data_IF_538195623324
#
_entry.id   IF_538195623324
#
_cell.length_a   1.000
_cell.length_b   1.000
_cell.length_c   1.000
_cell.angle_alpha   90.00
_cell.angle_beta   90.00
_cell.angle_gamma   90.00
#
_symmetry.space_group_name_H-M   'P 1'
#
loop_
_entity.id
_entity.type
_entity.pdbx_description
1 polymer ?
#
# COMPACT_ATOMS: atom_id res chain seq x y z
N UNK A 1 -58.15 18.48 11.28
CA UNK A 1 -57.60 17.49 12.07
C UNK A 1 -56.48 16.16 11.14
N UNK A 2 -57.30 16.21 9.72
CA UNK A 2 -56.23 15.59 8.59
C UNK A 2 -54.70 15.69 8.85
N UNK A 3 -54.87 16.47 8.42
CA UNK A 3 -53.48 17.16 7.51
C UNK A 3 -51.97 17.14 8.96
N UNK A 4 -52.39 17.02 10.08
CA UNK A 4 -50.98 16.74 10.76
C UNK A 4 -50.69 15.36 10.52
N UNK A 5 -51.39 14.42 10.28
CA UNK A 5 -50.99 13.17 9.98
C UNK A 5 -50.34 13.70 8.55
N UNK A 6 -50.40 14.18 7.85
CA UNK A 6 -49.89 13.95 6.71
C UNK A 6 -48.32 14.53 6.45
N UNK A 7 -48.31 15.81 7.63
CA UNK A 7 -47.19 16.17 7.65
C UNK A 7 -46.06 15.64 8.41
N UNK A 8 -46.70 14.83 9.24
CA UNK A 8 -45.49 14.04 10.21
C UNK A 8 -45.34 12.57 9.16
N UNK A 9 -45.92 12.14 8.61
CA UNK A 9 -45.68 10.41 7.31
C UNK A 9 -44.28 11.24 6.75
N UNK A 10 -44.25 12.67 5.87
CA UNK A 10 -43.71 12.82 4.70
C UNK A 10 -42.65 13.31 5.63
N UNK A 11 -41.71 13.97 6.99
CA UNK A 11 -41.20 13.95 7.76
C UNK A 11 -40.34 13.10 8.01
N UNK A 12 -41.23 11.54 8.57
CA UNK A 12 -40.28 10.70 8.58
C UNK A 12 -39.87 9.91 7.52
N UNK A 13 -40.38 9.92 6.05
CA UNK A 13 -40.00 9.36 5.25
C UNK A 13 -38.77 9.84 4.79
N UNK A 14 -38.59 11.19 5.22
CA UNK A 14 -37.30 11.95 4.65
C UNK A 14 -35.90 11.83 5.57
N UNK A 15 -36.52 11.40 6.62
CA UNK A 15 -35.25 11.08 7.75
C UNK A 15 -34.51 9.64 7.30
N UNK A 16 -35.55 8.43 6.71
CA UNK A 16 -34.92 7.65 6.44
C UNK A 16 -34.35 7.11 5.09
N UNK A 17 -34.96 7.78 4.11
CA UNK A 17 -34.12 8.27 2.73
C UNK A 17 -32.85 8.45 2.75
N UNK A 18 -32.19 9.36 4.04
CA UNK A 18 -30.74 10.36 3.87
C UNK A 18 -29.74 9.19 4.89
N UNK A 19 -30.38 8.39 6.08
CA UNK A 19 -30.00 7.72 6.61
C UNK A 19 -29.32 6.45 5.98
N UNK A 20 -29.85 5.59 4.77
CA UNK A 20 -29.38 4.48 3.72
C UNK A 20 -28.36 4.71 3.21
N UNK A 21 -27.71 6.12 2.58
CA UNK A 21 -26.77 6.29 1.46
C UNK A 21 -25.37 6.01 2.17
N UNK A 22 -25.25 6.18 3.71
CA UNK A 22 -24.35 6.60 4.15
C UNK A 22 -22.93 5.05 4.22
N UNK A 23 -23.45 3.81 4.47
CA UNK A 23 -23.45 2.69 3.91
C UNK A 23 -22.69 1.65 3.29
N UNK A 24 -22.69 2.67 1.72
CA UNK A 24 -22.54 1.86 0.89
C UNK A 24 -21.18 2.32 0.95
N UNK A 25 -19.83 2.11 1.25
CA UNK A 25 -18.59 2.30 1.19
C UNK A 25 -18.64 0.62 0.43
N UNK A 26 -19.20 1.03 -0.74
CA UNK A 26 -18.25 -0.61 -1.81
C UNK A 26 -16.67 -0.62 -2.08
N UNK A 27 -16.15 -1.33 -1.19
CA UNK A 27 -15.18 -1.75 -1.24
C UNK A 27 -14.87 -1.90 -3.04
N UNK A 28 -14.44 -0.69 -3.36
CA UNK A 28 -13.59 -0.76 -4.83
C UNK A 28 -12.72 -2.10 -5.05
N UNK A 29 -13.10 -2.89 -5.28
CA UNK A 29 -11.57 -3.93 -5.84
C UNK A 29 -11.07 -3.32 -6.82
N UNK A 30 -9.89 -2.98 -6.70
CA UNK A 30 -8.88 -2.60 -8.07
C UNK A 30 -8.52 -3.71 -9.08
N UNK A 31 -8.71 -3.47 -10.58
CA UNK A 31 -8.57 -4.39 -11.42
C UNK A 31 -7.31 -5.47 -10.98
N UNK A 32 -8.00 -6.32 -11.30
CA UNK A 32 -6.84 -7.69 -11.23
C UNK A 32 -5.80 -7.22 -12.37
N UNK A 33 -5.99 -6.70 -13.34
CA UNK A 33 -4.78 -6.86 -14.51
C UNK A 33 -3.87 -5.59 -13.92
N UNK A 34 -4.57 -4.32 -12.53
CA UNK A 34 -3.61 -3.36 -12.74
C UNK A 34 -2.43 -3.92 -11.51
N UNK A 35 -2.99 -4.70 -10.42
CA UNK A 35 -2.11 -5.36 -9.73
C UNK A 35 -0.84 -6.45 -10.18
N UNK A 36 -1.39 -7.17 -10.85
CA UNK A 36 0.27 -7.38 -11.48
C UNK A 36 1.27 -6.94 -12.47
N UNK A 37 0.47 -6.02 -12.85
CA UNK A 37 1.48 -4.83 -13.35
C UNK A 37 2.33 -4.18 -12.69
N UNK A 38 1.54 -3.28 -11.94
CA UNK A 38 2.11 -2.93 -10.64
C UNK A 38 3.17 -3.77 -9.98
N UNK A 39 2.87 -5.13 -9.50
CA UNK A 39 4.03 -5.75 -8.89
C UNK A 39 5.32 -6.10 -9.83
N UNK A 40 5.22 -6.06 -11.04
CA UNK A 40 6.33 -6.24 -12.17
C UNK A 40 7.10 -4.97 -11.76
N UNK A 41 6.13 -3.55 -11.99
CA UNK A 41 7.27 -2.36 -11.69
C UNK A 41 8.08 -2.35 -10.28
N UNK A 42 7.27 -3.34 -9.31
CA UNK A 42 8.64 -3.11 -8.08
C UNK A 42 9.44 -3.99 -7.68
N UNK A 43 9.33 -5.15 -8.48
CA UNK A 43 10.15 -6.39 -8.69
C UNK A 43 11.51 -6.10 -9.37
N UNK A 44 11.28 -5.41 -10.49
CA UNK A 44 12.78 -5.37 -11.41
C UNK A 44 13.89 -4.58 -10.62
N UNK A 45 13.49 -3.49 -9.56
CA UNK A 45 14.18 -2.45 -9.09
C UNK A 45 14.72 -3.05 -7.66
N UNK A 46 13.39 -4.01 -7.11
CA UNK A 46 13.85 -4.86 -5.78
C UNK A 46 15.17 -5.65 -6.36
N UNK A 47 14.96 -6.73 -7.42
CA UNK A 47 16.40 -7.50 -7.84
C UNK A 47 17.94 -6.83 -7.58
N UNK A 48 17.51 -5.39 -8.65
CA UNK A 48 18.47 -4.35 -8.95
C UNK A 48 18.90 -3.53 -8.16
N UNK A 49 18.36 -4.02 -6.51
CA UNK A 49 18.85 -3.64 -5.18
C UNK A 49 20.02 -4.98 -4.63
N UNK A 50 19.62 -6.16 -4.81
CA UNK A 50 20.40 -7.16 -4.49
C UNK A 50 21.41 -7.19 -5.20
N UNK A 51 21.20 -7.13 -6.85
CA UNK A 51 22.94 -7.10 -8.07
C UNK A 51 23.87 -5.78 -7.12
N UNK A 52 23.07 -4.75 -6.72
CA UNK A 52 23.54 -3.70 -6.31
C UNK A 52 24.35 -4.00 -5.11
N UNK A 53 23.57 -4.72 -4.14
CA UNK A 53 24.48 -5.29 -3.00
C UNK A 53 25.67 -6.19 -3.39
N UNK A 54 25.52 -6.98 -4.11
CA UNK A 54 26.19 -8.26 -5.03
C UNK A 54 27.61 -7.45 -5.27
N UNK A 55 27.36 -6.76 -6.15
CA UNK A 55 28.62 -5.74 -6.31
C UNK A 55 28.87 -4.89 -5.76
N UNK A 56 28.45 -4.03 -4.62
CA UNK A 56 28.53 -2.90 -4.01
C UNK A 56 28.58 -1.54 -4.71
N UNK A 57 27.77 -1.58 -5.23
CA UNK A 57 27.47 -0.67 -6.09
C UNK A 57 26.46 -0.04 -5.01
N UNK A 58 26.81 1.45 -4.53
CA UNK A 58 25.61 2.20 -4.05
C UNK A 58 25.07 2.95 -4.29
N UNK A 59 25.77 3.80 -5.70
CA UNK A 59 24.24 3.99 -6.55
C UNK A 59 23.24 3.43 -7.24
N UNK A 60 23.34 1.97 -7.60
CA UNK A 60 22.06 1.12 -8.16
C UNK A 60 21.54 1.02 -6.90
N UNK A 61 21.82 0.55 -5.63
CA UNK A 61 21.35 0.43 -4.58
C UNK A 61 19.88 1.43 -4.16
N UNK A 62 20.89 2.81 -4.23
CA UNK A 62 20.20 4.02 -3.75
C UNK A 62 19.51 4.17 -4.67
N UNK A 63 19.38 3.86 -6.11
CA UNK A 63 18.26 4.54 -6.80
C UNK A 63 17.24 3.90 -7.03
N UNK A 64 17.29 2.17 -7.31
CA UNK A 64 16.13 1.34 -7.20
C UNK A 64 15.43 1.26 -5.74
N UNK A 65 16.28 1.69 -4.68
CA UNK A 65 15.31 1.62 -3.32
C UNK A 65 14.47 2.90 -3.28
N UNK A 66 14.84 4.32 -3.67
CA UNK A 66 14.12 5.31 -4.21
C UNK A 66 13.17 4.95 -5.02
N UNK A 67 13.25 4.50 -6.43
CA UNK A 67 12.00 3.90 -7.35
C UNK A 67 10.85 3.49 -6.65
N UNK A 68 11.40 1.93 -5.92
CA UNK A 68 10.51 1.59 -5.08
C UNK A 68 10.06 2.31 -4.30
N UNK A 69 10.35 3.22 -3.45
CA UNK A 69 9.44 4.13 -2.39
C UNK A 69 8.89 4.94 -3.55
N UNK A 70 9.26 5.93 -4.21
CA UNK A 70 8.25 6.17 -5.18
C UNK A 70 7.14 5.95 -5.50
N UNK A 71 6.92 4.37 -5.78
CA UNK A 71 5.78 3.64 -6.31
C UNK A 71 5.03 3.57 -4.91
N UNK A 72 5.57 3.59 -3.13
CA UNK A 72 4.35 3.72 -2.09
C UNK A 72 3.48 4.77 -2.04
N UNK A 73 4.01 5.92 -3.02
CA UNK A 73 3.23 7.00 -2.94
C UNK A 73 2.17 7.49 -4.12
N UNK A 74 1.95 6.40 -4.98
CA UNK A 74 1.39 6.18 -6.08
C UNK A 74 -0.17 5.81 -5.43
N UNK A 75 -1.53 6.38 -5.75
CA UNK A 75 -2.52 6.35 -5.81
C UNK A 75 -2.99 4.74 -5.61
N UNK A 76 -2.32 4.13 -6.54
CA UNK A 76 -2.62 3.05 -6.22
C UNK A 76 -1.46 1.61 -5.84
N UNK A 77 -1.24 2.35 -4.46
CA UNK A 77 -0.21 1.29 -3.49
C UNK A 77 -1.55 1.28 -2.54
N UNK A 78 -2.18 1.62 -2.40
CA UNK A 78 -3.00 1.22 -0.92
C UNK A 78 -4.42 0.33 -1.57
N UNK A 79 -4.40 -1.13 -1.95
CA UNK A 79 -5.45 -1.83 -2.30
C UNK A 79 -5.93 -2.17 -1.41
N UNK A 80 -5.50 -2.12 0.12
CA UNK A 80 -6.55 -2.32 0.96
C UNK A 80 -6.60 -0.98 1.78
N UNK A 81 -8.13 -1.15 2.29
CA UNK A 81 -8.17 0.20 3.36
C UNK A 81 -8.28 -0.12 4.72
N UNK A 82 -7.45 -1.35 5.61
CA UNK A 82 -7.03 -1.50 6.56
C UNK A 82 -6.09 -1.19 7.65
N UNK A 83 -6.35 -1.08 9.21
CA UNK A 83 -5.18 -0.49 9.66
C UNK A 83 -3.95 -1.46 9.69
N UNK A 84 -4.46 -2.94 9.53
CA UNK A 84 -2.86 -3.89 9.16
C UNK A 84 -2.40 -3.78 8.04
N UNK A 85 -3.03 -3.31 7.06
CA UNK A 85 -2.15 -2.86 5.88
C UNK A 85 -1.91 -2.05 5.89
N UNK A 86 -2.22 -0.99 6.13
CA UNK A 86 -1.40 0.45 6.38
C UNK A 86 0.12 -0.13 6.74
N UNK A 87 -0.18 -0.19 8.44
CA UNK A 87 0.72 -0.14 9.24
C UNK A 87 1.82 -1.10 8.45
N UNK A 88 1.62 -2.54 7.62
CA UNK A 88 3.26 -3.25 6.75
C UNK A 88 3.66 -2.51 5.84
N UNK A 89 2.38 -1.64 5.23
CA UNK A 89 2.96 -0.82 4.16
C UNK A 89 4.46 0.71 4.60
N UNK A 90 3.90 1.22 5.65
CA UNK A 90 4.57 2.13 6.47
C UNK A 90 5.69 1.47 7.06
N UNK A 91 5.60 0.05 7.47
CA UNK A 91 7.26 -0.47 7.86
C UNK A 91 7.98 -0.48 6.54
N UNK A 92 6.98 -1.15 5.69
CA UNK A 92 7.92 -1.11 4.45
C UNK A 92 8.40 -0.19 3.98
N UNK A 93 7.57 1.33 3.59
CA UNK A 93 8.61 2.36 3.72
C UNK A 93 9.69 2.66 4.37
N UNK A 94 9.82 2.71 5.57
CA UNK A 94 10.81 2.90 6.22
C UNK A 94 11.59 1.96 6.41
N UNK A 95 11.83 0.77 5.86
CA UNK A 95 12.63 0.02 5.28
C UNK A 95 13.26 0.45 4.20
N UNK A 96 12.87 0.90 3.18
CA UNK A 96 13.46 1.52 2.22
C UNK A 96 14.03 2.96 2.68
N UNK A 97 13.44 3.57 3.39
CA UNK A 97 14.67 4.74 3.52
C UNK A 97 15.40 3.91 4.39
N UNK A 98 16.05 3.55 5.46
CA UNK A 98 16.84 2.68 5.93
C UNK A 98 17.93 2.23 5.07
N UNK A 99 17.03 1.45 3.85
CA UNK A 99 18.41 0.69 2.89
C UNK A 99 18.35 2.22 2.01
N UNK A 100 18.24 3.12 1.87
CA UNK A 100 18.66 4.30 1.23
C UNK A 100 19.77 5.18 1.34
N UNK A 101 19.81 5.09 3.31
CA UNK A 101 20.41 5.88 4.02
C UNK A 101 21.65 5.39 3.74
N UNK A 102 21.85 3.77 4.19
CA UNK A 102 22.60 2.72 3.91
C UNK A 102 23.82 2.84 3.16
N UNK A 103 22.80 2.95 2.04
CA UNK A 103 23.31 3.27 0.74
C UNK A 103 24.29 4.41 0.72
N UNK A 104 23.47 5.39 0.96
CA UNK A 104 23.67 6.81 0.98
C UNK A 104 25.58 6.91 1.97
N UNK A 105 25.43 6.05 3.26
CA UNK A 105 26.55 5.93 4.29
C UNK A 105 27.27 4.98 3.47
N UNK A 106 27.08 4.65 2.39
CA UNK A 106 28.37 3.74 1.71
C UNK A 106 28.51 2.12 2.39
N UNK A 107 27.44 2.10 3.33
CA UNK A 107 27.67 0.84 4.42
C UNK A 107 26.88 -0.25 3.94
N UNK A 108 27.41 -0.96 3.22
CA UNK A 108 27.28 -2.35 3.06
C UNK A 108 26.73 -3.52 3.32
N UNK A 109 27.23 -3.20 4.82
CA UNK A 109 26.25 -4.27 5.65
C UNK A 109 25.10 -3.77 6.33
N UNK A 110 25.01 -2.95 6.56
CA UNK A 110 23.54 -2.05 6.66
C UNK A 110 22.67 -2.07 5.54
N UNK A 111 23.34 -1.97 3.78
CA UNK A 111 22.62 -2.03 3.27
C UNK A 111 21.83 -3.52 3.15
N UNK A 112 22.58 -4.64 3.65
CA UNK A 112 22.39 -6.38 3.37
C UNK A 112 21.24 -6.40 4.58
N UNK A 113 20.89 -6.00 5.82
CA UNK A 113 20.55 -5.89 7.11
C UNK A 113 19.18 -4.97 6.84
N UNK A 114 19.05 -4.10 5.90
CA UNK A 114 18.11 -3.41 5.47
C UNK A 114 17.21 -3.83 4.14
N UNK A 115 18.04 -4.82 3.19
CA UNK A 115 17.33 -5.38 2.47
C UNK A 115 16.22 -6.46 3.24
N UNK A 116 17.09 -7.36 3.76
CA UNK A 116 16.47 -8.40 4.47
C UNK A 116 15.37 -8.09 4.82
N UNK A 117 15.59 -7.02 5.88
CA UNK A 117 14.03 -6.15 6.11
C UNK A 117 12.86 -5.52 5.19
N UNK A 118 13.68 -5.27 3.80
CA UNK A 118 12.88 -5.28 2.89
C UNK A 118 11.70 -6.27 2.67
N UNK A 119 12.61 -7.30 1.93
CA UNK A 119 12.23 -8.52 1.98
C UNK A 119 11.00 -9.43 2.42
N UNK A 120 11.19 -8.86 3.98
CA UNK A 120 10.47 -9.88 5.09
C UNK A 120 9.15 -8.75 4.92
N UNK A 121 9.22 -7.52 4.67
CA UNK A 121 7.80 -6.27 4.76
C UNK A 121 7.26 -6.80 3.42
N UNK A 122 8.08 -7.29 2.24
CA UNK A 122 7.44 -7.41 0.49
C UNK A 122 6.42 -8.69 0.92
N UNK A 123 6.60 -9.36 1.84
CA UNK A 123 6.33 -10.82 1.97
C UNK A 123 5.11 -10.78 2.58
N UNK A 124 5.32 -10.24 4.12
CA UNK A 124 4.24 -9.58 5.11
C UNK A 124 2.65 -9.02 3.99
N UNK A 125 2.82 -7.79 3.29
CA UNK A 125 2.04 -7.50 2.64
C UNK A 125 1.41 -8.21 2.07
N UNK A 126 2.17 -8.75 1.10
CA UNK A 126 1.80 -10.00 0.04
C UNK A 126 0.67 -11.29 0.47
N UNK A 127 1.06 -11.50 2.28
CA UNK A 127 0.25 -12.43 2.56
C UNK A 127 -1.43 -11.93 3.26
N UNK A 128 -1.23 -10.53 3.16
CA UNK A 128 -2.71 -10.20 3.21
C UNK A 128 -3.35 -9.90 2.38
N UNK A 129 -2.82 -9.89 1.35
CA UNK A 129 -3.73 -10.14 -0.01
C UNK A 129 -4.18 -11.49 -0.14
N UNK A 130 -3.13 -12.33 0.13
CA UNK A 130 -3.17 -13.84 -0.40
C UNK A 130 -4.56 -14.19 0.42
N UNK A 131 -4.69 -13.36 1.39
CA UNK A 131 -6.20 -14.48 1.85
C UNK A 131 -7.42 -13.38 1.81
N UNK A 132 -7.31 -12.33 1.65
CA UNK A 132 -8.05 -11.62 0.50
C UNK A 132 -8.41 -13.12 -0.89
N UNK A 133 -9.54 -13.88 -0.78
CA UNK A 133 -10.71 -14.27 -1.63
C UNK A 133 -10.68 -13.05 -2.44
N UNK A 134 -10.51 -12.45 -3.04
CA UNK A 134 -10.98 -11.48 -4.54
C UNK A 134 -12.25 -12.31 -4.71
#
# INVERSE_FOLDING_TARGET
MRYRWILTATVLLAVIGVGSVALQVHSQEAPRVRSGAFMRLKMEPAKNVLEGIALGNFQMIRQNAEEIRKLTLDEGWMVKQTQQYRAESEKFQKAMLLLSRAAKEEDLDACVLAYMQVTMNCVRCHELLRDAKL
#
